data_IF_746783117417
#
_entry.id   IF_746783117417
#
_cell.length_a   1.000
_cell.length_b   1.000
_cell.length_c   1.000
_cell.angle_alpha   90.00
_cell.angle_beta   90.00
_cell.angle_gamma   90.00
#
_symmetry.space_group_name_H-M   'P 1'
#
loop_
_entity.id
_entity.type
_entity.pdbx_description
1 polymer ?
#
# COMPACT_ATOMS: atom_id res chain seq x y z
N UNK A 1 -6.57 6.23 -10.74
CA UNK A 1 -7.81 5.77 -9.42
C UNK A 1 -6.35 5.99 -8.87
N UNK A 2 -7.05 6.90 -7.69
CA UNK A 2 -5.90 6.93 -6.42
C UNK A 2 -5.95 5.80 -5.39
N UNK A 3 -4.59 5.00 -5.00
CA UNK A 3 -4.75 4.39 -3.52
C UNK A 3 -3.77 5.34 -2.83
N UNK A 4 -4.29 5.47 -1.70
CA UNK A 4 -3.19 6.04 -0.54
C UNK A 4 -3.19 5.09 0.50
N UNK A 5 -1.86 5.00 1.19
CA UNK A 5 -1.23 4.18 2.05
C UNK A 5 -1.72 5.08 3.31
N UNK A 6 -2.19 4.78 4.52
CA UNK A 6 -2.29 5.12 5.33
C UNK A 6 -1.81 4.85 6.75
N UNK A 7 -1.02 5.44 8.01
CA UNK A 7 -1.27 6.80 8.24
C UNK A 7 -0.56 7.87 7.63
N UNK A 8 0.67 7.16 6.85
CA UNK A 8 2.07 7.99 6.52
C UNK A 8 1.56 8.72 5.41
N UNK A 9 0.43 8.76 4.48
CA UNK A 9 0.04 9.12 3.89
C UNK A 9 0.21 9.51 2.20
N UNK A 10 1.24 8.11 1.91
CA UNK A 10 1.66 8.25 0.49
C UNK A 10 0.73 7.74 -0.68
N UNK A 11 0.73 8.17 -1.48
CA UNK A 11 -0.48 7.87 -2.83
C UNK A 11 0.29 7.56 -4.21
N UNK A 12 -0.46 6.94 -4.71
CA UNK A 12 -0.12 6.52 -6.20
C UNK A 12 -1.69 6.57 -7.14
N UNK A 13 -1.77 7.06 -8.01
CA UNK A 13 -2.39 7.30 -8.99
C UNK A 13 -1.91 6.64 -10.21
N UNK A 14 -2.85 5.80 -10.77
CA UNK A 14 -2.90 4.38 -11.34
C UNK A 14 -4.02 4.80 -12.71
N UNK A 15 -3.53 4.48 -13.56
CA UNK A 15 -3.71 3.78 -15.00
C UNK A 15 -4.99 3.27 -15.12
N UNK A 16 -5.71 2.65 -16.26
CA UNK A 16 -6.55 1.91 -16.35
C UNK A 16 -5.48 0.60 -16.18
N UNK A 17 -6.11 -0.63 -15.97
CA UNK A 17 -5.50 -1.69 -16.05
C UNK A 17 -3.90 -1.84 -14.99
N UNK A 18 -3.69 -0.89 -14.33
CA UNK A 18 -2.42 -0.38 -14.12
C UNK A 18 -2.69 -1.14 -12.38
N UNK A 19 -1.90 -2.17 -11.58
CA UNK A 19 -1.56 -2.11 -10.49
C UNK A 19 -0.46 -1.86 -9.97
N UNK A 20 -0.81 -1.76 -8.51
CA UNK A 20 0.47 -1.64 -7.56
C UNK A 20 0.46 -3.14 -6.40
N UNK A 21 1.21 -3.86 -5.83
CA UNK A 21 1.89 -4.30 -4.88
C UNK A 21 2.15 -3.98 -3.67
N UNK A 22 1.48 -4.96 -2.58
CA UNK A 22 1.75 -4.42 -0.89
C UNK A 22 2.60 -5.76 -0.56
N UNK A 23 3.97 -5.90 -0.99
CA UNK A 23 4.23 -6.71 -0.04
C UNK A 23 4.02 -6.22 1.76
N UNK A 24 4.03 -7.72 2.58
CA UNK A 24 4.30 -7.65 4.11
C UNK A 24 4.58 -8.84 4.56
N UNK A 25 5.56 -8.40 5.61
CA UNK A 25 6.24 -9.70 6.09
C UNK A 25 4.83 -10.04 7.28
N UNK A 26 4.60 -11.77 6.63
CA UNK A 26 3.26 -11.85 7.69
C UNK A 26 3.37 -12.14 8.97
N UNK A 27 4.29 -12.24 9.74
CA UNK A 27 4.13 -12.87 11.06
C UNK A 27 4.53 -11.39 11.59
N UNK A 28 4.41 -9.91 11.21
CA UNK A 28 4.23 -8.95 11.33
C UNK A 28 3.47 -8.11 11.43
N UNK A 29 2.12 -8.40 10.39
CA UNK A 29 1.40 -7.82 9.86
C UNK A 29 -0.12 -8.80 10.55
N UNK A 30 -0.74 -7.53 11.38
CA UNK A 30 -1.79 -8.23 12.38
C UNK A 30 -2.89 -8.25 11.53
N UNK A 31 -3.17 -7.19 10.56
CA UNK A 31 -4.09 -7.00 9.84
C UNK A 31 -3.78 -5.84 8.69
N UNK A 32 -4.67 -6.11 7.83
CA UNK A 32 -4.39 -4.61 6.77
C UNK A 32 -6.38 -4.25 7.02
N UNK A 33 -6.77 -2.79 6.73
CA UNK A 33 -7.65 -2.54 6.13
C UNK A 33 -7.83 -1.56 4.94
N UNK A 34 -8.73 -2.15 3.70
CA UNK A 34 -8.65 -1.69 2.67
C UNK A 34 -10.42 -1.06 2.54
N UNK A 35 -10.01 0.40 2.38
CA UNK A 35 -11.66 1.16 2.30
C UNK A 35 -11.50 1.89 0.89
N UNK A 36 -12.72 1.21 0.21
CA UNK A 36 -13.32 1.58 -1.15
C UNK A 36 -14.05 2.90 -1.30
N UNK A 37 -13.48 3.96 -1.77
CA UNK A 37 -14.89 5.04 -2.31
C UNK A 37 -14.64 4.82 -3.97
N UNK A 38 -15.48 5.44 -5.11
CA UNK A 38 -15.85 5.93 -5.78
C UNK A 38 -14.63 6.98 -6.91
N UNK A 39 -13.74 7.47 -6.11
CA UNK A 39 -12.78 8.36 -6.07
C UNK A 39 -11.20 7.48 -5.92
N UNK A 40 -11.29 6.86 -5.19
CA UNK A 40 -10.36 6.21 -4.92
C UNK A 40 -10.07 4.69 -3.63
N UNK A 41 -9.07 4.22 -3.41
CA UNK A 41 -9.04 3.35 -2.05
C UNK A 41 -7.68 4.23 -1.05
N UNK A 42 -8.22 3.71 0.06
CA UNK A 42 -7.28 3.96 0.85
C UNK A 42 -6.64 2.17 1.91
N UNK A 43 -5.75 2.42 1.94
CA UNK A 43 -5.18 0.88 2.67
C UNK A 43 -4.31 1.72 3.71
N UNK A 44 -5.03 1.21 5.47
CA UNK A 44 -4.52 1.29 6.33
C UNK A 44 -3.53 0.08 7.18
N UNK A 45 -2.98 0.46 7.01
CA UNK A 45 -1.40 -0.42 7.67
C UNK A 45 -1.32 0.32 9.20
N UNK A 46 -1.26 -1.05 9.66
CA UNK A 46 -0.25 -1.00 11.46
C UNK A 46 0.49 0.00 11.10
N UNK A 47 1.08 0.54 12.49
CA UNK A 47 1.91 1.32 12.45
C UNK A 47 3.27 0.30 12.55
N UNK A 48 3.92 1.06 11.57
CA UNK A 48 5.41 0.54 10.69
C UNK A 48 6.28 0.17 11.65
N UNK A 49 6.59 0.54 12.97
CA UNK A 49 7.81 0.24 13.76
C UNK A 49 8.00 -0.96 14.09
N UNK A 50 7.77 -2.05 13.58
CA UNK A 50 7.93 -3.51 13.31
C UNK A 50 8.14 -4.22 11.80
N UNK A 51 7.76 -3.07 10.80
CA UNK A 51 7.08 -4.06 9.32
C UNK A 51 7.59 -3.20 8.64
N UNK A 52 8.71 -3.86 7.99
CA UNK A 52 8.94 -3.68 6.13
C UNK A 52 7.89 -3.72 5.55
N UNK A 53 6.99 -2.60 5.16
CA UNK A 53 6.12 -2.43 4.14
C UNK A 53 6.63 -1.64 3.03
N UNK A 54 6.89 -2.63 1.44
CA UNK A 54 7.44 -2.25 -0.07
C UNK A 54 6.18 -2.14 -0.95
N UNK A 55 6.11 -1.33 -1.52
CA UNK A 55 5.21 -1.23 -2.50
C UNK A 55 5.63 -1.64 -3.39
N UNK A 56 5.25 -2.14 -4.54
CA UNK A 56 6.03 -2.64 -5.88
C UNK A 56 5.42 -2.09 -7.10
N UNK A 57 5.77 -2.04 -7.85
CA UNK A 57 4.75 -1.94 -9.48
C UNK A 57 4.51 -3.34 -10.06
N UNK A 58 4.09 -3.51 -11.04
CA UNK A 58 3.30 -4.70 -12.14
C UNK A 58 4.70 -5.65 -12.45
N UNK A 59 5.90 -5.02 -12.68
CA UNK A 59 7.26 -5.93 -12.61
C UNK A 59 7.72 -6.26 -11.40
N UNK A 60 7.16 -5.99 -10.44
CA UNK A 60 7.77 -6.73 -8.97
C UNK A 60 9.18 -5.41 -8.66
N UNK A 61 8.82 -4.47 -9.32
CA UNK A 61 10.31 -3.37 -9.10
C UNK A 61 9.69 -2.41 -7.80
N UNK A 62 10.34 -1.99 -6.72
CA UNK A 62 10.20 -1.43 -5.56
C UNK A 62 9.60 0.34 -5.89
N UNK A 63 8.80 0.81 -5.17
CA UNK A 63 8.14 2.24 -5.58
C UNK A 63 8.63 2.42 -4.85
N UNK A 64 8.17 2.56 -3.12
CA UNK A 64 9.07 2.49 -2.40
C UNK A 64 8.90 1.70 -0.73
N UNK A 65 9.16 1.95 0.73
CA UNK A 65 9.19 1.13 1.51
C UNK A 65 9.01 2.32 2.75
N UNK A 66 7.44 1.85 3.39
CA UNK A 66 7.48 2.52 4.66
C UNK A 66 7.76 1.72 5.71
N UNK A 67 8.39 2.71 7.05
CA UNK A 67 9.19 2.49 8.02
C UNK A 67 8.82 3.88 9.11
#
# INVERSE_FOLDING_TARGET
MRITFEPLGIAFELAVDEFIFLRVEQHVVTSIEIHVWPNGIAVWLPYPGDSDYVILDSGGNELNRLW
#
